data_IF_451300484366
#
_entry.id   IF_451300484366
#
_cell.length_a   1.000
_cell.length_b   1.000
_cell.length_c   1.000
_cell.angle_alpha   90.00
_cell.angle_beta   90.00
_cell.angle_gamma   90.00
#
_symmetry.space_group_name_H-M   'P 1'
#
loop_
_entity.id
_entity.type
_entity.pdbx_description
1 polymer ?
#
# COMPACT_ATOMS: atom_id res chain seq x y z
N UNK A 1 -29.97 -66.66 -16.16
CA UNK A 1 -28.59 -65.86 -15.87
C UNK A 1 -28.39 -64.90 -16.85
N UNK A 2 -28.70 -63.47 -16.36
CA UNK A 2 -28.26 -62.78 -17.28
C UNK A 2 -27.06 -61.52 -16.99
N UNK A 3 -26.05 -61.27 -17.69
CA UNK A 3 -24.71 -60.85 -17.22
C UNK A 3 -25.04 -59.10 -16.92
N UNK A 4 -24.75 -59.02 -15.73
CA UNK A 4 -24.44 -57.90 -15.53
C UNK A 4 -23.19 -56.68 -16.28
N UNK A 5 -23.65 -55.59 -16.93
CA UNK A 5 -22.53 -54.80 -17.81
C UNK A 5 -21.78 -54.04 -16.55
N UNK A 6 -20.69 -53.28 -16.45
CA UNK A 6 -19.87 -52.84 -15.39
C UNK A 6 -20.48 -51.37 -15.76
N UNK A 7 -20.67 -50.58 -14.91
CA UNK A 7 -20.89 -49.31 -14.75
C UNK A 7 -19.47 -48.30 -14.89
N UNK A 8 -19.35 -47.08 -15.88
CA UNK A 8 -18.11 -47.14 -16.02
C UNK A 8 -18.70 -45.32 -15.46
N UNK A 9 -18.14 -45.41 -14.17
CA UNK A 9 -18.33 -43.85 -13.23
C UNK A 9 -17.03 -42.81 -14.28
N UNK A 10 -17.36 -42.08 -14.74
CA UNK A 10 -16.55 -40.50 -15.69
C UNK A 10 -16.04 -39.50 -14.36
N UNK A 11 -14.97 -39.47 -13.94
CA UNK A 11 -14.57 -38.75 -12.90
C UNK A 11 -14.36 -37.58 -14.08
N UNK A 12 -15.39 -36.65 -13.88
CA UNK A 12 -15.28 -34.69 -13.98
C UNK A 12 -14.14 -34.18 -13.39
N UNK A 13 -12.90 -34.54 -13.60
CA UNK A 13 -11.65 -33.61 -12.88
C UNK A 13 -11.93 -31.78 -13.35
N UNK A 14 -12.79 -31.28 -13.07
CA UNK A 14 -12.68 -30.23 -13.13
C UNK A 14 -11.10 -29.03 -12.91
N UNK A 15 -10.44 -29.03 -14.29
CA UNK A 15 -9.51 -28.36 -13.94
C UNK A 15 -9.69 -26.69 -13.50
N UNK A 16 -9.49 -26.36 -12.36
CA UNK A 16 -9.43 -24.89 -11.78
C UNK A 16 -8.30 -24.09 -12.34
N UNK A 17 -8.65 -23.54 -13.75
CA UNK A 17 -7.60 -22.56 -13.90
C UNK A 17 -7.60 -21.67 -13.61
N UNK A 18 -6.19 -21.64 -12.35
CA UNK A 18 -6.06 -20.15 -11.72
C UNK A 18 -5.69 -19.19 -12.72
N UNK A 19 -6.16 -18.63 -13.16
CA UNK A 19 -5.61 -16.78 -14.15
C UNK A 19 -4.71 -16.42 -13.38
N UNK A 20 -3.49 -16.52 -12.95
CA UNK A 20 -2.92 -16.05 -12.61
C UNK A 20 -2.71 -14.52 -13.05
N UNK A 21 -2.93 -13.24 -12.07
CA UNK A 21 -2.48 -12.32 -13.36
C UNK A 21 -1.11 -11.99 -12.92
N UNK A 22 -0.64 -11.67 -14.23
CA UNK A 22 0.94 -11.67 -14.51
C UNK A 22 0.73 -9.72 -14.53
N UNK A 23 2.29 -9.76 -14.29
CA UNK A 23 2.21 -8.67 -13.99
C UNK A 23 2.81 -8.50 -15.50
N UNK A 24 2.32 -7.08 -15.71
CA UNK A 24 2.32 -7.04 -17.18
C UNK A 24 3.30 -5.70 -17.58
N UNK A 25 3.56 -4.73 -16.49
CA UNK A 25 4.68 -3.91 -17.37
C UNK A 25 5.46 -3.12 -16.21
N UNK A 26 6.43 -2.32 -16.14
CA UNK A 26 6.91 -2.09 -15.46
C UNK A 26 7.88 -0.54 -15.51
N UNK A 27 6.72 0.60 -14.74
CA UNK A 27 7.14 1.97 -14.64
C UNK A 27 8.24 2.38 -13.97
N UNK A 28 9.14 3.09 -15.15
CA UNK A 28 10.43 3.63 -14.30
C UNK A 28 9.24 4.94 -13.98
N UNK A 29 10.00 5.59 -12.60
CA UNK A 29 9.67 6.89 -11.83
C UNK A 29 9.98 7.89 -12.40
N UNK A 30 11.06 8.09 -12.90
CA UNK A 30 11.87 9.22 -13.69
C UNK A 30 12.63 8.18 -14.89
N UNK A 31 12.34 8.56 -16.34
CA UNK A 31 12.80 7.87 -17.41
C UNK A 31 14.07 8.73 -17.87
N UNK A 32 13.80 10.27 -17.42
CA UNK A 32 15.38 11.10 -17.85
C UNK A 32 16.40 11.20 -16.55
N UNK A 33 16.60 10.27 -15.26
CA UNK A 33 17.07 10.09 -14.60
C UNK A 33 16.14 10.11 -13.35
N UNK A 34 16.66 9.35 -12.28
CA UNK A 34 16.13 9.55 -10.32
C UNK A 34 16.74 11.37 -9.75
N UNK A 35 15.83 11.87 -9.14
CA UNK A 35 16.28 12.80 -8.42
C UNK A 35 17.20 11.97 -7.22
N UNK A 36 18.40 12.55 -7.01
CA UNK A 36 19.19 12.45 -5.92
C UNK A 36 19.65 11.17 -5.70
N UNK A 37 20.00 10.11 -7.35
CA UNK A 37 20.11 8.88 -7.44
C UNK A 37 21.68 9.23 -6.84
N UNK A 38 22.46 8.01 -6.12
CA UNK A 38 23.36 8.00 -6.19
C UNK A 38 24.45 6.75 -6.91
N UNK A 39 23.81 6.20 -8.29
CA UNK A 39 23.91 5.76 -9.02
C UNK A 39 23.04 5.14 -10.24
N UNK A 40 22.94 4.42 -10.90
CA UNK A 40 22.47 3.57 -11.93
C UNK A 40 21.76 2.73 -11.79
N UNK A 41 22.55 1.44 -10.49
CA UNK A 41 21.69 0.49 -10.28
C UNK A 41 20.30 0.00 -9.57
N UNK A 42 19.35 -1.08 -10.00
CA UNK A 42 18.35 -1.07 -9.75
C UNK A 42 17.91 -0.82 -7.97
N UNK A 43 18.91 -0.54 -7.34
CA UNK A 43 18.44 0.06 -6.09
C UNK A 43 18.41 1.73 -6.02
N UNK A 44 18.85 2.12 -7.27
CA UNK A 44 18.62 3.71 -7.52
C UNK A 44 17.40 4.13 -8.07
N UNK A 45 16.85 3.10 -8.99
CA UNK A 45 15.75 3.15 -9.80
C UNK A 45 14.56 2.66 -8.74
N UNK A 46 13.75 3.64 -8.67
CA UNK A 46 12.23 3.40 -8.17
C UNK A 46 11.21 3.41 -9.39
N UNK A 47 10.68 1.81 -9.23
CA UNK A 47 9.62 1.64 -10.04
C UNK A 47 8.52 1.34 -9.87
N UNK A 48 6.92 1.23 -10.95
CA UNK A 48 5.78 0.74 -10.48
C UNK A 48 5.69 -0.75 -11.45
N UNK A 49 5.55 -1.91 -10.36
CA UNK A 49 4.98 -2.96 -11.47
C UNK A 49 3.59 -3.11 -11.35
N UNK A 50 2.84 -3.46 -12.69
CA UNK A 50 1.80 -3.24 -13.04
C UNK A 50 0.48 -4.34 -12.99
N UNK A 51 -0.08 -4.47 -11.92
CA UNK A 51 -1.05 -5.63 -11.96
C UNK A 51 -2.64 -5.66 -12.15
N UNK A 52 -2.64 -5.72 -13.58
CA UNK A 52 -4.48 -5.21 -14.10
C UNK A 52 -5.68 -6.88 -13.82
N UNK A 53 -6.61 -5.98 -13.82
CA UNK A 53 -7.46 -7.41 -13.64
C UNK A 53 -7.54 -7.94 -14.90
N UNK A 54 -7.93 -9.61 -14.11
CA UNK A 54 -8.10 -10.07 -15.94
C UNK A 54 -8.30 -10.13 -17.24
N UNK A 55 -9.80 -9.82 -16.82
CA UNK A 55 -10.50 -9.20 -17.83
C UNK A 55 -10.28 -7.88 -18.68
N UNK A 56 -9.13 -7.13 -18.24
CA UNK A 56 -8.74 -5.40 -18.77
C UNK A 56 -10.13 -4.55 -17.82
N UNK A 57 -11.12 -5.32 -17.57
CA UNK A 57 -11.91 -4.33 -16.44
C UNK A 57 -12.15 -3.98 -15.59
N UNK A 58 -11.14 -2.64 -15.51
CA UNK A 58 -10.98 -1.97 -14.49
C UNK A 58 -12.38 -1.44 -13.75
N UNK A 59 -12.74 -1.35 -12.29
CA UNK A 59 -13.97 -0.98 -11.82
C UNK A 59 -13.70 0.91 -11.38
N UNK A 60 -13.14 1.34 -11.78
CA UNK A 60 -12.80 2.51 -11.68
C UNK A 60 -11.80 3.11 -10.63
N UNK A 61 -11.55 2.12 -9.87
CA UNK A 61 -10.33 2.66 -8.84
C UNK A 61 -8.97 2.41 -8.97
N UNK A 62 -7.88 2.66 -8.79
CA UNK A 62 -6.52 2.03 -8.51
C UNK A 62 -5.84 2.12 -7.13
N UNK A 63 -4.81 1.28 -7.24
CA UNK A 63 -3.84 1.45 -5.27
C UNK A 63 -2.47 1.20 -6.07
N UNK A 64 -1.87 2.19 -5.31
CA UNK A 64 -0.53 1.83 -4.77
C UNK A 64 -0.04 0.96 -3.89
N UNK A 65 0.47 -0.37 -4.08
CA UNK A 65 1.37 -1.09 -3.00
C UNK A 65 2.52 -0.57 -2.94
N UNK A 66 2.39 -0.35 -1.22
CA UNK A 66 4.01 -0.18 -0.36
C UNK A 66 4.55 -0.92 0.47
N UNK A 67 5.08 -2.36 0.02
CA UNK A 67 5.51 -3.44 1.09
C UNK A 67 6.43 -2.76 2.47
N UNK A 68 6.17 -3.19 3.49
CA UNK A 68 6.79 -3.71 4.71
C UNK A 68 8.61 -3.86 4.54
N UNK A 69 9.41 -4.04 5.04
CA UNK A 69 10.96 -4.04 5.44
C UNK A 69 11.57 -3.59 6.19
N UNK A 70 10.85 -2.59 6.89
CA UNK A 70 11.81 -1.52 8.29
C UNK A 70 12.42 -0.81 7.38
N UNK A 71 12.06 -0.24 5.86
CA UNK A 71 13.15 0.26 5.28
C UNK A 71 14.25 0.44 4.97
N UNK A 72 14.09 -1.13 5.29
CA UNK A 72 16.15 -1.97 4.76
C UNK A 72 15.84 -2.74 3.96
N UNK A 73 14.37 -3.41 3.21
CA UNK A 73 14.12 -4.13 2.38
C UNK A 73 12.39 -3.96 1.87
N UNK A 74 12.14 -4.64 0.80
CA UNK A 74 10.85 -4.96 0.71
C UNK A 74 10.56 -6.46 0.81
N UNK A 75 9.31 -6.46 1.39
CA UNK A 75 8.87 -8.05 2.12
C UNK A 75 7.76 -8.75 0.62
N UNK A 76 7.90 -9.27 0.21
CA UNK A 76 7.67 -10.32 -0.92
C UNK A 76 6.13 -10.61 -0.82
N UNK A 77 6.05 -11.10 0.09
CA UNK A 77 4.67 -11.22 0.71
C UNK A 77 3.55 -10.22 1.01
N UNK A 78 4.00 -8.93 0.62
CA UNK A 78 3.24 -7.63 0.83
C UNK A 78 3.24 -6.93 -0.55
N UNK A 79 3.71 -7.79 -1.48
CA UNK A 79 3.91 -7.31 -2.83
C UNK A 79 3.32 -7.78 -3.82
N UNK A 80 3.57 -8.70 -4.58
CA UNK A 80 2.70 -9.37 -5.42
C UNK A 80 1.49 -9.73 -5.25
N UNK A 81 1.15 -10.41 -4.04
CA UNK A 81 -0.32 -11.18 -3.90
C UNK A 81 -1.17 -10.55 -3.43
N UNK A 82 -0.63 -9.62 -2.87
CA UNK A 82 -1.55 -7.87 -2.57
C UNK A 82 -1.90 -7.42 -4.38
N UNK A 83 -1.09 -7.31 -4.41
CA UNK A 83 -1.29 -6.62 -6.26
C UNK A 83 -2.66 -7.65 -7.07
N UNK A 84 -2.38 -8.95 -6.94
CA UNK A 84 -3.01 -9.94 -7.32
C UNK A 84 -4.27 -9.45 -6.47
N UNK A 85 -4.66 -9.76 -5.37
CA UNK A 85 -5.75 -9.76 -4.77
C UNK A 85 -6.65 -8.26 -4.93
N UNK A 86 -6.07 -7.16 -4.97
CA UNK A 86 -6.52 -6.03 -5.57
C UNK A 86 -7.24 -6.02 -7.63
N UNK A 87 -6.45 -6.51 -7.78
CA UNK A 87 -6.69 -6.95 -9.32
C UNK A 87 -7.86 -7.72 -9.45
N UNK A 88 -8.19 -9.03 -8.44
CA UNK A 88 -9.42 -9.84 -8.72
C UNK A 88 -10.15 -9.18 -8.46
N UNK A 89 -10.18 -7.80 -7.34
CA UNK A 89 -11.55 -7.12 -6.93
C UNK A 89 -11.85 -5.97 -7.96
N UNK A 90 -11.00 -5.84 -8.73
CA UNK A 90 -11.24 -4.99 -10.53
C UNK A 90 -10.36 -3.75 -9.87
N UNK A 91 -9.42 -3.57 -9.98
CA UNK A 91 -8.60 -2.36 -9.09
C UNK A 91 -7.24 -2.62 -9.85
N UNK A 92 -6.56 -1.96 -11.00
CA UNK A 92 -5.45 -1.60 -11.01
C UNK A 92 -4.30 -1.69 -9.88
N UNK A 93 -3.50 -2.19 -9.85
CA UNK A 93 -2.68 -1.81 -8.59
C UNK A 93 -1.30 -1.73 -9.08
N UNK A 94 -0.94 -1.48 -8.31
CA UNK A 94 0.99 -0.48 -8.65
C UNK A 94 1.58 -1.12 -7.51
N UNK A 95 2.52 -2.06 -7.47
CA UNK A 95 3.49 -2.30 -6.72
C UNK A 95 4.72 -1.19 -6.79
N UNK A 96 5.05 -0.57 -5.52
CA UNK A 96 6.52 0.43 -5.65
C UNK A 96 7.06 -0.18 -4.98
N UNK A 97 8.45 -0.22 -5.82
CA UNK A 97 9.76 -0.47 -5.54
C UNK A 97 10.51 0.83 -5.10
N UNK A 98 10.33 1.29 -4.19
CA UNK A 98 11.09 2.38 -3.32
C UNK A 98 12.53 2.15 -2.87
N UNK A 99 13.01 3.37 -3.02
CA UNK A 99 14.67 3.50 -2.50
C UNK A 99 14.50 3.21 -0.99
N UNK A 100 15.61 2.77 -0.91
CA UNK A 100 15.81 1.97 0.82
C UNK A 100 16.94 2.10 1.64
N UNK A 101 16.96 2.64 2.70
CA UNK A 101 18.15 2.36 3.70
C UNK A 101 19.29 1.43 3.62
N UNK A 102 20.37 1.44 4.15
CA UNK A 102 20.97 2.90 4.13
C UNK A 102 21.12 3.77 3.49
N UNK A 103 21.24 2.88 2.10
CA UNK A 103 21.72 3.76 0.68
C UNK A 103 20.67 5.16 0.68
N UNK A 104 19.50 5.16 0.83
CA UNK A 104 18.95 6.47 0.61
C UNK A 104 17.99 6.93 2.15
N UNK A 105 17.84 7.86 2.56
CA UNK A 105 17.21 8.50 3.58
C UNK A 105 16.11 9.04 3.64
N UNK A 106 15.24 9.66 3.90
CA UNK A 106 14.01 10.45 4.05
C UNK A 106 14.90 12.08 3.53
N UNK A 107 13.92 12.81 2.27
CA UNK A 107 13.22 11.95 1.72
C UNK A 107 12.90 11.30 0.48
N UNK A 108 13.86 10.43 0.53
CA UNK A 108 13.84 10.16 -1.04
C UNK A 108 12.65 8.97 -0.85
N UNK A 109 12.46 8.21 -0.08
CA UNK A 109 10.88 7.53 -0.51
C UNK A 109 10.11 8.07 -0.66
N UNK A 110 9.20 9.55 0.32
CA UNK A 110 8.44 9.53 0.34
C UNK A 110 8.23 10.40 -1.14
N UNK A 111 9.44 10.84 -1.64
CA UNK A 111 9.75 10.92 -2.98
C UNK A 111 9.07 10.48 -4.13
N UNK A 112 9.37 9.28 -3.71
CA UNK A 112 9.33 8.07 -4.88
C UNK A 112 7.39 7.70 -4.77
N UNK A 113 7.04 7.76 -3.27
CA UNK A 113 5.35 7.63 -3.35
C UNK A 113 4.41 8.28 -3.58
N UNK A 114 5.38 9.99 -3.65
CA UNK A 114 4.29 10.88 -3.75
C UNK A 114 4.26 11.09 -5.56
N UNK A 115 5.86 10.56 -6.57
CA UNK A 115 5.88 10.40 -7.54
C UNK A 115 5.28 9.15 -8.16
N UNK A 116 5.03 8.46 -7.34
CA UNK A 116 3.98 6.92 -8.27
C UNK A 116 2.70 6.90 -7.84
N UNK A 117 2.25 8.01 -7.16
CA UNK A 117 0.67 8.42 -7.10
C UNK A 117 0.57 9.14 -7.95
N UNK A 118 1.22 10.69 -8.54
CA UNK A 118 1.35 11.20 -9.94
C UNK A 118 1.28 10.28 -10.99
N UNK A 119 2.49 9.35 -10.88
CA UNK A 119 2.31 8.51 -12.03
C UNK A 119 1.20 7.92 -12.67
N UNK A 120 0.83 7.08 -11.41
CA UNK A 120 -0.79 6.16 -11.35
C UNK A 120 -1.75 7.41 -11.74
N UNK A 121 -2.09 8.75 -11.34
CA UNK A 121 -2.75 9.49 -11.84
C UNK A 121 -2.78 9.90 -13.10
N UNK A 122 -1.58 9.87 -13.91
CA UNK A 122 -1.41 11.07 -15.43
C UNK A 122 -1.73 9.57 -16.35
N UNK A 123 -1.80 8.44 -16.13
CA UNK A 123 -2.42 7.22 -16.53
C UNK A 123 -3.61 6.55 -15.96
N UNK A 124 -4.65 7.25 -15.30
CA UNK A 124 -5.75 7.10 -15.27
C UNK A 124 -6.60 6.44 -16.86
N UNK A 125 -6.24 7.21 -17.55
CA UNK A 125 -7.02 7.14 -18.69
C UNK A 125 -6.61 5.90 -19.54
N UNK A 126 -5.02 5.51 -19.51
CA UNK A 126 -4.79 4.39 -20.31
C UNK A 126 -5.34 3.23 -19.71
N UNK A 127 -5.20 3.10 -18.20
CA UNK A 127 -5.37 1.91 -17.25
C UNK A 127 -6.86 1.91 -17.16
N UNK A 128 -7.74 2.66 -17.53
CA UNK A 128 -9.13 2.60 -17.41
C UNK A 128 -9.70 3.48 -16.41
N UNK A 129 -9.46 3.97 -15.34
CA UNK A 129 -9.96 4.27 -13.85
C UNK A 129 -10.09 5.89 -13.89
N UNK A 130 -11.03 5.95 -12.65
CA UNK A 130 -11.00 7.99 -11.80
C UNK A 130 -9.62 8.04 -11.61
N UNK A 131 -8.99 9.27 -11.75
CA UNK A 131 -8.02 9.76 -11.47
C UNK A 131 -8.35 10.24 -9.83
N UNK A 132 -9.15 10.49 -9.50
CA UNK A 132 -10.24 10.70 -8.58
C UNK A 132 -10.32 9.84 -7.65
N UNK A 133 -9.86 8.37 -7.92
CA UNK A 133 -9.86 7.62 -6.86
C UNK A 133 -8.58 6.22 -6.75
N UNK A 134 -7.76 7.07 -6.61
CA UNK A 134 -6.31 6.24 -6.57
C UNK A 134 -5.97 6.22 -4.73
N UNK A 135 -5.90 5.05 -4.58
CA UNK A 135 -5.58 4.16 -3.14
C UNK A 135 -3.79 4.41 -3.15
N UNK A 136 -3.92 3.97 -1.28
CA UNK A 136 -2.33 3.78 -1.03
C UNK A 136 -2.38 2.96 -0.20
N UNK A 137 -1.45 1.68 -0.48
CA UNK A 137 -2.07 0.61 0.60
C UNK A 137 -0.50 0.01 1.21
N UNK A 138 0.25 0.04 2.55
CA UNK A 138 0.79 -0.04 3.31
C UNK A 138 1.19 -0.48 4.27
N UNK A 139 1.79 -1.97 4.70
CA UNK A 139 2.57 -2.72 5.25
C UNK A 139 3.49 -2.22 6.15
N UNK A 140 3.57 -2.03 7.33
CA UNK A 140 4.58 -2.03 8.51
C UNK A 140 5.16 -0.52 7.78
N UNK A 141 6.23 -0.31 8.14
CA UNK A 141 7.15 0.93 7.31
C UNK A 141 6.71 1.50 6.03
N UNK A 142 5.91 0.31 4.88
CA UNK A 142 5.49 0.97 4.20
C UNK A 142 4.03 0.97 4.50
N UNK A 143 3.05 0.95 5.35
CA UNK A 143 2.44 1.41 6.39
C UNK A 143 2.64 2.91 7.01
N UNK A 144 3.78 3.25 7.24
CA UNK A 144 4.40 4.99 7.92
C UNK A 144 4.78 5.13 5.92
N UNK A 145 5.18 4.86 5.44
CA UNK A 145 5.50 5.55 3.87
C UNK A 145 4.08 5.98 3.20
N UNK A 146 2.91 5.12 3.56
CA UNK A 146 1.33 5.35 2.78
C UNK A 146 1.14 6.28 3.83
N UNK A 147 0.81 6.33 5.01
CA UNK A 147 0.45 7.51 5.85
C UNK A 147 0.85 8.92 5.81
N UNK A 148 2.83 8.94 5.57
CA UNK A 148 3.33 9.92 5.27
C UNK A 148 2.68 10.62 4.06
N UNK A 149 2.67 9.55 3.11
CA UNK A 149 1.90 10.34 2.14
C UNK A 149 0.53 10.73 1.29
N UNK A 150 -0.63 10.29 2.77
CA UNK A 150 -1.33 10.60 3.25
C UNK A 150 -1.59 12.11 4.11
N UNK A 151 -0.14 12.35 5.04
CA UNK A 151 0.17 13.81 5.50
C UNK A 151 0.88 14.64 5.21
N UNK A 152 1.45 14.05 4.20
CA UNK A 152 2.68 15.45 3.71
C UNK A 152 2.12 15.49 2.07
N UNK A 153 1.16 15.23 1.55
CA UNK A 153 0.84 15.51 0.25
C UNK A 153 0.91 16.84 -0.46
N UNK A 154 1.33 17.35 -1.87
CA UNK A 154 1.19 18.32 -2.59
C UNK A 154 0.17 18.09 -3.60
N UNK A 155 -0.39 19.76 -3.68
CA UNK A 155 -1.50 19.76 -5.32
C UNK A 155 -0.88 19.66 -6.19
N UNK A 156 0.70 19.14 -6.41
CA UNK A 156 1.06 19.69 -7.46
C UNK A 156 1.93 21.23 -7.92
N UNK A 157 2.83 21.20 -8.98
CA UNK A 157 3.62 22.06 -9.44
C UNK A 157 3.07 22.83 -10.70
N UNK A 158 2.20 23.65 -10.70
CA UNK A 158 1.76 23.96 -11.90
C UNK A 158 3.05 24.73 -12.64
N UNK A 159 3.55 25.05 -12.28
CA UNK A 159 4.98 25.64 -13.30
C UNK A 159 6.38 24.68 -13.29
N UNK A 160 5.84 23.30 -13.15
CA UNK A 160 6.71 22.36 -13.64
C UNK A 160 7.30 21.79 -14.51
N UNK A 161 8.12 21.27 -15.21
CA UNK A 161 8.37 21.13 -16.52
C UNK A 161 8.16 20.13 -16.94
N UNK A 162 7.76 19.27 -16.06
CA UNK A 162 7.19 17.46 -15.55
C UNK A 162 5.99 17.65 -15.72
N UNK A 163 5.09 17.25 -17.00
CA UNK A 163 3.43 17.40 -16.55
C UNK A 163 2.86 16.56 -15.38
N UNK A 164 4.04 15.46 -14.79
CA UNK A 164 3.24 14.46 -13.92
C UNK A 164 3.60 15.30 -12.82
N UNK A 165 4.58 16.29 -12.66
CA UNK A 165 4.81 16.74 -11.14
C UNK A 165 3.63 18.25 -10.86
N UNK A 166 2.52 18.14 -12.01
CA UNK A 166 1.72 19.37 -12.03
C UNK A 166 0.71 18.54 -11.13
N UNK A 167 0.71 16.99 -10.98
CA UNK A 167 -0.76 16.54 -10.36
C UNK A 167 -0.29 16.45 -8.96
N UNK A 168 -1.59 16.64 -8.19
CA UNK A 168 -1.33 16.03 -6.81
C UNK A 168 -0.61 14.71 -6.48
N UNK A 169 -0.41 14.97 -5.12
CA UNK A 169 0.35 13.50 -5.30
C UNK A 169 -0.37 13.03 -3.77
N UNK A 170 -1.79 13.47 -3.56
CA UNK A 170 -2.33 13.41 -2.49
C UNK A 170 -3.02 11.90 -2.75
N UNK A 171 -3.48 10.58 -2.19
CA UNK A 171 -4.06 9.78 -2.64
C UNK A 171 -5.33 9.48 -1.82
N UNK A 172 -6.83 9.37 -2.15
CA UNK A 172 -7.50 9.29 -2.17
C UNK A 172 -8.10 8.64 -1.83
N UNK A 173 -8.19 7.65 -1.01
CA UNK A 173 -8.22 6.69 0.50
C UNK A 173 -6.46 5.85 0.18
N UNK A 174 -6.38 5.78 1.94
CA UNK A 174 -5.24 4.91 2.50
C UNK A 174 -6.22 3.35 3.05
N UNK A 175 -4.63 2.29 2.81
CA UNK A 175 -5.45 0.84 3.61
C UNK A 175 -3.73 0.97 3.97
N UNK A 176 -4.05 0.63 5.97
CA UNK A 176 -2.69 0.90 6.56
C UNK A 176 -3.05 -0.38 7.30
N UNK A 177 -1.89 -1.15 6.97
CA UNK A 177 -1.52 -2.77 7.47
C UNK A 177 -0.35 -3.01 8.57
N UNK A 178 -1.25 -2.88 10.15
CA UNK A 178 -0.17 -2.74 10.97
C UNK A 178 1.26 -1.91 10.97
N UNK A 179 0.79 -0.82 10.94
CA UNK A 179 1.38 0.29 10.20
C UNK A 179 2.44 0.74 11.28
N UNK A 180 3.43 1.23 11.00
CA UNK A 180 4.74 2.11 11.50
C UNK A 180 3.86 3.60 11.41
N UNK A 181 4.18 4.24 12.79
CA UNK A 181 3.21 5.54 12.70
C UNK A 181 3.64 6.54 13.34
N UNK A 182 4.04 6.04 14.70
CA UNK A 182 4.57 7.33 16.06
C UNK A 182 6.11 7.53 16.04
N UNK A 183 6.84 7.88 15.47
CA UNK A 183 8.01 7.97 15.39
C UNK A 183 8.76 8.52 16.41
N UNK A 184 7.83 9.42 16.69
CA UNK A 184 8.42 10.30 17.67
C UNK A 184 8.21 10.05 19.60
N UNK A 185 7.43 8.96 19.51
CA UNK A 185 6.79 7.88 20.90
C UNK A 185 7.58 6.76 20.89
N UNK A 186 7.67 6.05 22.29
CA UNK A 186 8.15 4.87 22.71
C UNK A 186 7.69 3.71 22.02
N UNK A 187 6.40 3.62 21.30
CA UNK A 187 5.55 2.68 20.19
C UNK A 187 6.58 2.70 18.98
N UNK A 188 7.45 3.70 18.72
CA UNK A 188 7.91 3.69 16.96
C UNK A 188 9.01 2.70 17.24
N UNK A 189 9.03 2.12 15.83
CA UNK A 189 9.88 1.02 15.39
C UNK A 189 10.97 1.48 15.12
N UNK A 190 11.95 1.20 16.01
CA UNK A 190 13.42 1.99 15.98
C UNK A 190 14.50 1.31 14.77
N UNK A 191 13.94 0.25 14.30
CA UNK A 191 14.49 -0.24 12.79
C UNK A 191 14.33 0.70 11.66
N UNK A 192 12.56 1.24 11.97
CA UNK A 192 12.45 1.49 10.87
C UNK A 192 12.61 3.35 10.53
N UNK A 193 12.87 3.32 11.87
CA UNK A 193 13.26 5.22 12.40
C UNK A 193 14.90 5.64 11.73
N UNK A 194 15.93 4.10 12.15
CA UNK A 194 17.10 4.43 11.89
C UNK A 194 17.02 4.20 10.39
N UNK A 195 16.51 3.36 9.45
CA UNK A 195 16.83 2.87 8.25
C UNK A 195 16.44 4.26 7.45
N UNK A 196 15.60 5.20 8.07
CA UNK A 196 14.92 6.06 6.88
C UNK A 196 15.08 7.41 7.50
N UNK A 197 16.08 7.68 8.89
CA UNK A 197 16.61 9.00 8.88
C UNK A 197 17.94 8.83 9.28
N UNK A 198 18.66 7.66 9.89
CA UNK A 198 19.68 7.52 9.97
C UNK A 198 19.83 7.43 11.96
N UNK A 199 20.90 7.50 12.56
CA UNK A 199 21.47 7.14 14.07
C UNK A 199 20.99 8.23 14.88
N UNK A 200 21.27 9.05 14.42
CA UNK A 200 20.98 10.46 15.70
C UNK A 200 19.87 11.70 14.68
N UNK A 201 18.70 11.44 14.03
CA UNK A 201 17.67 12.22 13.52
C UNK A 201 17.29 13.82 14.06
N UNK A 202 17.66 14.97 13.48
CA UNK A 202 17.26 15.95 13.91
C UNK A 202 15.65 16.07 14.66
N UNK A 203 15.36 15.72 15.86
CA UNK A 203 13.87 15.68 16.82
C UNK A 203 12.83 16.15 16.17
N UNK A 204 12.62 17.80 15.86
CA UNK A 204 11.62 18.19 14.43
C UNK A 204 11.62 17.41 13.21
N UNK A 205 12.70 16.41 12.68
CA UNK A 205 12.50 15.81 11.96
C UNK A 205 11.61 14.16 11.98
N UNK A 206 12.36 14.41 13.40
CA UNK A 206 11.61 12.76 13.74
C UNK A 206 9.83 12.94 14.19
N UNK A 207 9.52 14.19 14.99
CA UNK A 207 8.24 14.73 15.00
C UNK A 207 7.37 15.07 14.24
N UNK A 208 7.79 15.50 12.55
CA UNK A 208 7.45 15.76 11.42
C UNK A 208 6.89 14.39 10.71
N UNK A 209 7.61 13.06 11.02
CA UNK A 209 7.41 12.22 10.42
C UNK A 209 6.66 11.04 11.58
N UNK A 210 6.08 11.28 12.77
CA UNK A 210 4.99 10.76 13.39
C UNK A 210 3.45 10.87 13.04
N UNK A 211 3.70 10.52 12.36
CA UNK A 211 2.21 10.61 11.21
C UNK A 211 0.63 10.88 12.23
N UNK A 212 0.95 10.70 13.69
CA UNK A 212 -0.35 10.77 14.15
C UNK A 212 -0.60 12.11 14.42
N UNK A 213 0.45 13.24 14.36
CA UNK A 213 0.81 14.30 14.99
C UNK A 213 0.03 15.31 13.63
N UNK A 214 0.23 14.76 12.50
CA UNK A 214 0.44 15.67 10.80
C UNK A 214 -0.98 15.22 10.17
N UNK A 215 -1.85 14.73 11.54
CA UNK A 215 -3.63 14.09 10.33
C UNK A 215 -4.16 15.70 10.63
N UNK A 216 -4.82 16.32 9.82
CA UNK A 216 -5.48 18.05 9.49
C UNK A 216 -7.58 16.51 8.74
N UNK A 217 -7.73 17.90 8.55
CA UNK A 217 -8.90 17.43 8.06
C UNK A 217 -8.97 17.23 6.77
N UNK A 218 -8.32 17.64 6.00
CA UNK A 218 -7.67 17.23 4.48
C UNK A 218 -6.92 15.95 4.17
N UNK A 219 -6.65 15.18 5.57
CA UNK A 219 -6.00 13.86 5.30
C UNK A 219 -7.42 12.82 4.74
N UNK A 220 -6.63 12.17 3.49
CA UNK A 220 -7.11 10.60 3.14
C UNK A 220 -8.25 10.00 4.05
N UNK A 221 -9.03 9.53 3.51
CA UNK A 221 -9.83 8.54 4.59
C UNK A 221 -9.65 7.17 4.63
N UNK A 222 -9.50 6.39 6.01
CA UNK A 222 -8.66 5.45 6.25
C UNK A 222 -9.18 4.47 6.52
N UNK A 223 -8.46 2.88 6.00
CA UNK A 223 -8.87 1.59 6.52
C UNK A 223 -7.63 1.11 7.12
N UNK A 224 -7.67 0.70 8.38
CA UNK A 224 -6.53 0.16 9.26
C UNK A 224 -7.00 -0.86 9.43
N UNK A 225 -6.15 -1.95 9.76
CA UNK A 225 -5.75 -3.24 10.69
C UNK A 225 -4.91 -3.80 10.94
N UNK A 226 -4.74 -4.22 12.55
CA UNK A 226 -3.70 -4.32 13.52
C UNK A 226 -4.12 -5.45 14.25
N UNK A 227 -2.84 -5.83 15.36
CA UNK A 227 -3.44 -7.01 15.88
C UNK A 227 -2.87 -6.49 17.59
N UNK A 228 -2.98 -6.98 18.34
CA UNK A 228 -2.64 -6.90 19.79
C UNK A 228 -1.51 -7.57 20.42
N UNK A 229 -1.40 -8.54 19.34
CA UNK A 229 0.12 -9.60 19.85
C UNK A 229 1.27 -9.06 18.84
N UNK A 230 0.68 -8.04 18.01
CA UNK A 230 2.30 -7.49 17.62
C UNK A 230 3.50 -6.59 18.65
N UNK A 231 4.41 -7.37 18.99
CA UNK A 231 5.50 -7.20 19.33
C UNK A 231 6.43 -6.38 18.82
N UNK A 232 6.71 -6.26 17.65
CA UNK A 232 7.33 -5.46 16.87
C UNK A 232 7.34 -4.00 16.48
N UNK A 233 5.62 -3.71 16.15
CA UNK A 233 4.85 -2.76 16.14
C UNK A 233 3.74 -2.78 16.36
N UNK A 234 4.17 -1.92 18.12
CA UNK A 234 2.78 -1.87 18.83
C UNK A 234 1.66 -1.45 18.02
N UNK A 235 0.22 -2.23 18.70
CA UNK A 235 -0.79 -1.16 18.16
C UNK A 235 -1.36 0.18 18.43
N UNK A 236 -0.53 0.72 19.69
CA UNK A 236 -0.61 1.82 19.43
C UNK A 236 -0.22 2.73 18.35
N UNK A 237 0.66 2.29 17.79
CA UNK A 237 0.12 3.08 16.44
C UNK A 237 -0.89 3.40 15.53
N UNK A 238 -1.45 1.93 15.36
CA UNK A 238 -2.94 2.59 14.56
C UNK A 238 -3.76 3.10 15.48
N UNK A 239 -4.03 3.17 17.06
CA UNK A 239 -4.83 3.63 17.40
C UNK A 239 -4.08 4.72 18.05
N UNK A 240 -2.79 5.18 17.99
CA UNK A 240 -3.05 7.07 17.89
C UNK A 240 -3.18 7.51 16.86
N UNK A 241 -3.02 6.93 15.37
CA UNK A 241 -3.61 7.53 14.38
C UNK A 241 -5.41 7.87 13.82
N UNK A 242 -5.84 6.62 14.61
CA UNK A 242 -7.11 6.47 14.71
C UNK A 242 -7.86 7.49 15.48
N UNK A 243 -7.64 7.56 16.77
CA UNK A 243 -7.45 8.94 17.13
C UNK A 243 -7.68 10.50 16.70
N UNK A 244 -6.33 10.42 15.79
CA UNK A 244 -6.29 11.98 15.23
C UNK A 244 -7.25 11.90 14.09
N UNK A 245 -7.35 11.00 13.02
CA UNK A 245 -8.19 11.07 12.32
C UNK A 245 -9.62 11.08 12.67
N UNK A 246 -10.19 10.51 13.89
CA UNK A 246 -11.40 11.40 14.67
C UNK A 246 -11.47 12.57 15.14
N UNK A 247 -10.46 12.80 15.89
CA UNK A 247 -10.59 14.38 16.66
C UNK A 247 -10.28 15.37 14.81
N UNK A 248 -9.98 15.11 13.78
CA UNK A 248 -9.68 15.77 12.72
C UNK A 248 -11.06 16.10 12.19
N UNK A 249 -12.36 14.90 12.30
CA UNK A 249 -13.29 14.48 12.09
C UNK A 249 -13.25 13.80 10.66
N UNK A 250 -11.80 12.98 10.29
CA UNK A 250 -11.71 12.67 8.84
C UNK A 250 -12.16 10.73 8.87
N UNK A 251 -13.04 10.55 8.32
CA UNK A 251 -13.77 8.86 8.36
C UNK A 251 -12.22 7.87 8.64
N UNK A 252 -12.61 7.25 9.15
CA UNK A 252 -11.68 6.17 9.58
C UNK A 252 -12.28 4.68 10.20
N UNK A 253 -11.60 3.68 9.66
CA UNK A 253 -12.53 2.40 10.29
C UNK A 253 -10.95 1.52 10.62
N UNK A 254 -11.23 0.85 12.03
CA UNK A 254 -9.67 0.60 12.28
C UNK A 254 -10.40 -1.19 12.58
N UNK A 255 -9.98 -1.85 12.21
CA UNK A 255 -10.18 -3.64 12.61
C UNK A 255 -8.87 -4.00 13.42
N UNK A 256 -9.07 -4.52 14.84
CA UNK A 256 -8.05 -4.69 15.60
C UNK A 256 -7.95 -6.06 16.23
N UNK A 257 -7.10 -6.70 15.43
CA UNK A 257 -7.88 -8.77 16.20
C UNK A 257 -6.83 -9.18 17.66
N UNK A 258 -7.33 -9.46 18.19
CA UNK A 258 -6.74 -10.16 19.21
C UNK A 258 -5.56 -10.54 19.59
N UNK A 259 -4.90 -11.93 18.00
CA UNK A 259 -4.10 -12.44 17.55
C UNK A 259 -3.35 -11.79 16.75
N UNK A 260 -1.99 -12.44 16.30
CA UNK A 260 -1.56 -12.52 15.33
C UNK A 260 -0.01 -11.63 15.13
N UNK A 261 0.86 -12.35 14.93
CA UNK A 261 2.21 -11.87 14.69
C UNK A 261 2.34 -10.52 13.41
N UNK A 262 3.16 -10.12 14.15
CA UNK A 262 3.42 -9.14 12.71
C UNK A 262 3.97 -9.48 11.32
N UNK A 263 3.76 -8.64 10.34
CA UNK A 263 3.86 -9.48 8.88
C UNK A 263 3.17 -10.41 8.47
N UNK A 264 1.74 -10.13 8.38
CA UNK A 264 0.67 -11.32 8.53
C UNK A 264 0.22 -11.45 6.61
N UNK A 265 0.25 -10.03 6.07
CA UNK A 265 0.40 -9.98 4.73
C UNK A 265 -1.22 -10.41 4.42
N UNK A 266 -1.51 -11.00 3.71
CA UNK A 266 -3.23 -11.77 3.51
C UNK A 266 -4.08 -12.48 4.63
N UNK A 267 -3.22 -12.77 5.85
CA UNK A 267 -3.12 -13.73 6.82
C UNK A 267 -3.36 -14.78 6.47
N UNK A 268 -2.79 -15.41 5.54
CA UNK A 268 -2.60 -17.21 5.18
C UNK A 268 -2.44 -17.37 6.29
N UNK A 269 -2.95 -18.71 7.07
CA UNK A 269 -2.44 -19.54 8.02
C UNK A 269 -3.08 -18.76 9.69
N UNK A 270 -3.72 -17.49 8.81
CA UNK A 270 -4.90 -16.94 10.53
C UNK A 270 -5.98 -16.61 10.04
N UNK A 271 -6.85 -17.49 11.18
CA UNK A 271 -8.36 -17.68 10.78
C UNK A 271 -9.11 -16.45 10.46
N UNK A 272 -8.77 -15.56 11.70
CA UNK A 272 -9.35 -14.17 12.11
C UNK A 272 -8.52 -13.07 11.29
N UNK A 273 -7.37 -13.49 11.01
CA UNK A 273 -6.71 -12.03 10.19
C UNK A 273 -7.04 -11.85 9.13
N UNK A 274 -7.21 -13.34 8.21
CA UNK A 274 -7.43 -13.40 6.99
C UNK A 274 -9.00 -13.10 6.50
N UNK A 275 -9.86 -12.67 7.48
CA UNK A 275 -11.12 -11.87 6.82
C UNK A 275 -10.91 -10.59 6.38
N UNK A 276 -9.92 -10.05 6.96
CA UNK A 276 -9.37 -8.25 6.57
C UNK A 276 -9.27 -8.32 5.13
N UNK A 277 -9.50 -8.94 4.54
CA UNK A 277 -9.29 -8.48 2.78
C UNK A 277 -10.85 -8.26 2.54
N UNK A 278 -12.14 -9.27 2.97
CA UNK A 278 -12.76 -9.41 2.76
C UNK A 278 -13.88 -7.91 3.56
N UNK A 279 -13.35 -7.43 4.58
CA UNK A 279 -14.05 -6.34 5.62
C UNK A 279 -13.14 -4.83 4.34
N UNK A 280 -11.62 -5.23 4.10
CA UNK A 280 -11.65 -4.03 2.98
C UNK A 280 -12.65 -3.89 1.86
N UNK A 281 -12.85 -4.77 1.00
CA UNK A 281 -13.94 -5.20 -0.16
C UNK A 281 -15.12 -4.33 0.44
N UNK A 282 -15.50 -4.70 1.47
CA UNK A 282 -16.64 -3.66 1.76
C UNK A 282 -16.36 -2.36 2.21
N UNK A 283 -15.47 -2.05 3.03
CA UNK A 283 -15.26 -0.44 3.16
C UNK A 283 -15.02 0.23 1.77
N UNK A 284 -14.15 -0.40 0.59
CA UNK A 284 -13.99 0.11 -0.35
C UNK A 284 -15.65 0.62 -1.65
N UNK A 285 -16.45 -0.77 -1.00
CA UNK A 285 -17.79 -0.90 -1.72
C UNK A 285 -18.38 0.68 -1.25
N UNK A 286 -18.43 0.59 0.22
CA UNK A 286 -19.44 1.55 0.91
C UNK A 286 -18.15 2.81 0.87
N UNK A 287 -17.49 3.25 0.28
CA UNK A 287 -16.90 5.02 0.27
C UNK A 287 -16.96 4.78 -1.40
N UNK A 288 -17.15 4.10 -2.24
CA UNK A 288 -17.80 4.37 -3.42
C UNK A 288 -16.72 3.84 -4.11
N UNK A 289 -14.95 3.85 -3.62
CA UNK A 289 -13.76 3.12 -4.65
C UNK A 289 -14.02 1.85 -5.18
N UNK A 290 -15.40 1.09 -4.81
CA UNK A 290 -15.75 -0.45 -5.93
C UNK A 290 -17.20 -0.22 -5.84
N UNK A 291 -17.78 -0.85 -7.32
CA UNK A 291 -19.09 -0.81 -7.42
C UNK A 291 -19.91 -1.80 -5.90
N UNK A 292 -20.84 -1.19 -5.99
CA UNK A 292 -21.60 -2.06 -4.81
C UNK A 292 -21.99 -3.49 -5.15
#
# INVERSE_FOLDING_TARGET
MTPRLPRLAFLLASIFITENATAQDVITLWPGGTPGAKGTEPADVPTLTVYKPADGKNKGAAIVVCPGGGYGGLAAHENQPIAEWYASKGLTAFVLKYRLGPRYRHPAMINDANRAIRTVRSKAGEYGFDPKKIGIIGFSAGGHLASTAGTHYDAGKPDATDPIEKLSSRPDFMVLMYPVIAMATPYGHSGSKRNLLGDNPPEELVKSLSNETQVTKDTPPAFIVHTFEDVVVPPENALLFTMAMSKAGVPCELHMFEKGRHGLGLGMGDPAFSEWPGLCEIWLKQRGFLPK
#
